data_IF_309095228789
#
_entry.id   IF_309095228789
#
_cell.length_a   1.000
_cell.length_b   1.000
_cell.length_c   1.000
_cell.angle_alpha   90.00
_cell.angle_beta   90.00
_cell.angle_gamma   90.00
#
_symmetry.space_group_name_H-M   'P 1'
#
loop_
_entity.id
_entity.type
_entity.pdbx_description
1 polymer ?
#
# COMPACT_ATOMS: atom_id res chain seq x y z
N UNK A 1 -3.44 -14.40 8.95
CA UNK A 1 -2.20 -13.41 9.26
C UNK A 1 -2.20 -11.71 8.56
N UNK A 2 -2.37 -11.25 10.40
CA UNK A 2 -3.22 -9.77 10.84
C UNK A 2 -2.59 -9.02 9.20
N UNK A 3 -2.74 -8.31 8.82
CA UNK A 3 -2.47 -7.15 7.34
C UNK A 3 -2.55 -5.37 8.12
N UNK A 4 -1.22 -5.76 9.17
CA UNK A 4 -0.86 -4.03 9.69
C UNK A 4 -0.70 -3.12 8.25
N UNK A 5 -0.81 -2.14 8.33
CA UNK A 5 -0.59 -0.91 7.63
C UNK A 5 0.78 -0.65 7.45
N UNK A 6 1.61 -0.24 8.13
CA UNK A 6 2.66 0.50 8.35
C UNK A 6 4.45 -1.15 7.86
N UNK A 7 3.22 -2.41 7.92
CA UNK A 7 4.20 -3.43 7.47
C UNK A 7 4.61 -3.31 6.38
N UNK A 8 5.76 -3.41 5.85
CA UNK A 8 6.71 -3.65 4.31
C UNK A 8 6.08 -4.29 3.70
N UNK A 9 5.14 -4.13 2.15
CA UNK A 9 4.85 -4.58 1.39
C UNK A 9 5.48 -5.84 0.47
N UNK A 10 6.87 -5.52 0.54
CA UNK A 10 8.09 -6.40 0.41
C UNK A 10 9.03 -6.43 0.84
N UNK A 11 8.95 -7.30 2.08
CA UNK A 11 10.42 -7.46 2.82
C UNK A 11 11.32 -7.99 2.01
N UNK A 12 12.52 -7.79 1.51
CA UNK A 12 13.88 -7.66 1.05
C UNK A 12 14.47 -8.32 2.18
N UNK A 13 14.92 -9.07 2.45
CA UNK A 13 16.49 -9.67 3.30
C UNK A 13 17.40 -9.59 1.98
N UNK A 14 18.27 -8.53 2.04
CA UNK A 14 19.69 -8.44 1.60
C UNK A 14 20.38 -9.16 2.78
N UNK A 15 20.73 -9.98 2.19
CA UNK A 15 22.50 -10.79 3.15
C UNK A 15 23.57 -10.37 2.39
N UNK A 16 24.22 -9.57 3.61
CA UNK A 16 25.28 -8.74 3.92
C UNK A 16 26.29 -9.55 4.35
N UNK A 17 26.82 -10.50 4.34
CA UNK A 17 28.62 -10.82 5.21
C UNK A 17 27.66 -11.54 6.05
N UNK A 18 26.68 -12.91 6.09
CA UNK A 18 26.33 -13.06 6.93
C UNK A 18 25.40 -12.09 8.26
N UNK A 19 25.40 -10.82 8.30
CA UNK A 19 24.43 -10.31 8.87
C UNK A 19 22.71 -10.11 7.69
N UNK A 20 22.05 -10.05 8.80
CA UNK A 20 21.02 -9.66 8.22
C UNK A 20 20.92 -7.81 8.14
N UNK A 21 20.73 -7.51 6.95
CA UNK A 21 20.77 -5.88 7.26
C UNK A 21 19.55 -5.78 6.55
N UNK A 22 18.89 -4.74 7.57
CA UNK A 22 17.08 -4.58 6.47
C UNK A 22 17.35 -3.89 5.86
N UNK A 23 17.61 -3.81 5.00
CA UNK A 23 17.72 -3.01 3.68
C UNK A 23 17.13 -2.36 2.89
N UNK A 24 15.98 -1.57 3.35
CA UNK A 24 14.97 -0.79 2.81
C UNK A 24 13.88 -0.53 3.97
N UNK A 25 13.13 0.88 3.61
CA UNK A 25 11.93 1.17 3.86
C UNK A 25 11.62 1.26 2.87
N UNK A 26 11.06 -0.05 2.61
CA UNK A 26 9.90 -0.33 0.96
C UNK A 26 8.79 0.59 1.44
N UNK A 27 8.13 0.50 0.42
CA UNK A 27 6.30 0.71 0.55
C UNK A 27 6.25 -0.04 1.35
N UNK A 28 5.22 0.60 2.51
CA UNK A 28 4.19 -0.06 3.32
C UNK A 28 3.12 -0.56 2.64
N UNK A 29 2.24 -1.43 3.39
CA UNK A 29 1.23 -2.60 2.60
C UNK A 29 0.05 -1.01 2.24
N UNK A 30 -0.12 -0.03 2.89
CA UNK A 30 -0.82 0.74 2.87
C UNK A 30 -0.37 1.65 1.34
N UNK A 31 0.57 2.39 1.71
CA UNK A 31 1.08 2.98 0.06
C UNK A 31 0.97 2.14 -0.85
N UNK A 32 2.04 0.58 -0.71
CA UNK A 32 1.56 -0.24 -2.06
C UNK A 32 0.10 -0.13 -2.47
N UNK A 33 -0.75 -0.50 -1.68
CA UNK A 33 -2.40 -0.06 -1.85
C UNK A 33 -3.03 1.23 -2.26
N UNK A 34 -2.41 1.89 -2.01
CA UNK A 34 -2.79 3.09 -2.38
C UNK A 34 -2.24 3.12 -3.33
N UNK A 35 -1.02 3.18 -4.44
CA UNK A 35 -0.52 3.75 -5.14
C UNK A 35 -0.88 2.62 -6.15
N UNK A 36 -1.25 1.53 -6.14
CA UNK A 36 -2.41 0.04 -7.17
C UNK A 36 -3.81 0.97 -7.01
N UNK A 37 -4.07 1.20 -6.28
CA UNK A 37 -5.65 2.15 -6.07
C UNK A 37 -5.36 3.45 -7.51
N UNK A 38 -4.21 4.02 -7.16
CA UNK A 38 -4.21 5.29 -7.89
C UNK A 38 -4.10 5.17 -9.06
N UNK A 39 -3.70 3.86 -9.86
CA UNK A 39 -3.08 3.47 -11.34
C UNK A 39 -4.55 3.38 -11.74
N UNK A 40 -5.70 2.49 -11.06
CA UNK A 40 -6.68 2.58 -12.01
C UNK A 40 -7.64 4.06 -11.52
N UNK A 41 -7.75 4.74 -10.21
CA UNK A 41 -8.14 6.10 -10.75
C UNK A 41 -7.70 6.87 -11.56
N UNK A 42 -6.07 7.19 -12.26
CA UNK A 42 -5.82 7.92 -13.20
C UNK A 42 -5.81 7.07 -14.66
N UNK A 43 -6.23 6.18 -14.29
CA UNK A 43 -6.33 5.55 -15.81
C UNK A 43 -8.16 6.04 -16.56
N UNK A 44 -8.85 6.20 -14.78
CA UNK A 44 -10.25 6.94 -15.33
C UNK A 44 -10.02 8.08 -15.76
N UNK A 45 -10.21 8.42 -17.25
CA UNK A 45 -10.22 10.14 -17.51
C UNK A 45 -11.59 10.35 -17.56
N UNK A 46 -11.63 10.89 -16.01
CA UNK A 46 -13.08 11.85 -15.90
C UNK A 46 -12.29 13.50 -15.65
N UNK A 47 -12.65 13.79 -16.55
CA UNK A 47 -12.20 14.94 -16.67
C UNK A 47 -12.96 16.24 -15.31
N UNK A 48 -12.19 16.85 -14.69
CA UNK A 48 -12.58 17.82 -13.48
C UNK A 48 -12.40 17.09 -12.05
N UNK A 49 -11.74 15.94 -11.72
CA UNK A 49 -11.25 15.14 -10.75
C UNK A 49 -9.44 15.65 -9.98
N UNK A 50 -9.69 16.73 -9.65
CA UNK A 50 -8.04 16.86 -9.09
C UNK A 50 -7.30 15.94 -8.34
N UNK A 51 -5.67 16.49 -8.87
CA UNK A 51 -4.82 15.07 -7.94
C UNK A 51 -5.14 14.97 -6.38
N UNK A 52 -5.35 15.86 -5.74
CA UNK A 52 -5.70 15.81 -4.52
C UNK A 52 -7.11 14.68 -4.25
N UNK A 53 -7.93 14.93 -4.54
CA UNK A 53 -8.94 13.58 -4.78
C UNK A 53 -9.01 12.36 -5.29
N UNK A 54 -8.22 12.37 -6.36
CA UNK A 54 -7.73 11.38 -6.20
C UNK A 54 -6.76 10.46 -5.32
N UNK A 55 -5.61 11.47 -5.12
CA UNK A 55 -4.62 11.09 -3.77
C UNK A 55 -5.93 10.54 -2.85
N UNK A 56 -7.14 11.32 -1.99
CA UNK A 56 -7.48 10.88 -1.20
C UNK A 56 -7.97 9.76 -0.96
N UNK A 57 -8.89 9.39 -2.15
CA UNK A 57 -10.04 8.37 -3.06
C UNK A 57 -8.49 7.38 -2.72
N UNK A 58 -7.50 6.93 -3.34
CA UNK A 58 -6.53 6.34 -3.10
C UNK A 58 -6.21 5.62 -1.77
N UNK A 59 -5.76 6.64 -0.98
CA UNK A 59 -5.75 6.35 0.53
C UNK A 59 -6.64 5.81 1.18
N UNK A 60 -8.02 6.16 1.23
CA UNK A 60 -9.01 4.99 1.25
C UNK A 60 -9.58 4.36 1.35
N UNK A 61 -9.68 3.75 -0.45
CA UNK A 61 -9.39 2.19 -0.89
C UNK A 61 -8.54 1.99 -0.31
N UNK A 62 -7.22 1.99 0.15
CA UNK A 62 -6.40 0.83 0.91
C UNK A 62 -6.79 0.63 2.24
N UNK A 63 -7.03 1.67 3.05
CA UNK A 63 -7.45 1.78 4.05
C UNK A 63 -8.73 0.79 4.59
N UNK A 64 -9.68 0.65 3.13
CA UNK A 64 -10.80 -0.31 3.32
C UNK A 64 -10.68 -1.69 3.01
N UNK A 65 -9.61 -1.90 2.27
CA UNK A 65 -9.56 -3.16 1.89
C UNK A 65 -8.37 -3.78 2.84
N UNK A 66 -7.50 -3.50 3.58
CA UNK A 66 -6.66 -4.11 4.99
C UNK A 66 -8.17 -3.95 5.97
N UNK A 67 -9.12 -3.44 6.31
CA UNK A 67 -9.92 -3.28 7.19
C UNK A 67 -10.26 -4.91 7.09
N UNK A 68 -10.88 -4.63 5.23
CA UNK A 68 -11.92 -5.90 4.79
C UNK A 68 -11.11 -6.86 5.29
N UNK A 69 -9.82 -6.97 4.64
CA UNK A 69 -8.78 -8.28 5.18
C UNK A 69 -8.72 -9.18 6.75
N UNK A 70 -8.68 -7.93 7.42
CA UNK A 70 -8.64 -8.12 9.06
C UNK A 70 -9.87 -8.84 9.33
N UNK A 71 -10.93 -8.17 8.68
CA UNK A 71 -12.10 -9.19 9.01
C UNK A 71 -11.90 -10.18 8.88
N UNK A 72 -11.72 -10.80 7.73
CA UNK A 72 -11.85 -12.32 7.45
C UNK A 72 -10.62 -13.04 7.94
N UNK A 73 -10.17 -13.22 9.34
CA UNK A 73 -9.25 -13.09 9.73
C UNK A 73 -9.33 -13.61 11.39
N UNK A 74 -10.89 -13.80 11.61
CA UNK A 74 -11.31 -14.12 12.57
C UNK A 74 -12.32 -15.67 12.41
#
# INVERSE_FOLDING_TARGET
MRTNSADTAFPSQIFFDEHLVDCSDGLTKREYFAAMAMQGLLARDVAGIGAEANAKAAVEQADALINWLNRGQQ
#
